data_IF_306802270249
#
_entry.id   IF_306802270249
#
_cell.length_a   1.000
_cell.length_b   1.000
_cell.length_c   1.000
_cell.angle_alpha   90.00
_cell.angle_beta   90.00
_cell.angle_gamma   90.00
#
_symmetry.space_group_name_H-M   'P 1'
#
loop_
_entity.id
_entity.type
_entity.pdbx_description
1 polymer ?
#
# COMPACT_ATOMS: atom_id res chain seq x y z
N UNK A 1 -3.90 -18.18 -8.71
CA UNK A 1 -2.52 -17.96 -9.68
C UNK A 1 -1.96 -16.89 -10.12
N UNK A 2 -2.65 -15.80 -10.14
CA UNK A 2 -1.94 -14.39 -10.38
C UNK A 2 -1.33 -13.83 -9.32
N UNK A 3 -2.39 -13.64 -7.95
CA UNK A 3 -2.06 -12.77 -6.87
C UNK A 3 -0.38 -13.09 -6.60
N UNK A 4 -0.04 -14.90 -6.80
CA UNK A 4 1.08 -15.60 -5.75
C UNK A 4 2.09 -15.72 -6.80
N UNK A 5 1.96 -15.01 -7.84
CA UNK A 5 2.74 -14.56 -9.02
C UNK A 5 3.70 -13.13 -8.88
N UNK A 6 2.83 -12.38 -8.66
CA UNK A 6 2.86 -10.60 -8.14
C UNK A 6 3.88 -11.06 -6.62
N UNK A 7 3.53 -11.38 -5.79
CA UNK A 7 4.11 -12.02 -4.59
C UNK A 7 5.54 -12.04 -4.44
N UNK A 8 5.33 -13.33 -5.66
CA UNK A 8 6.97 -13.68 -5.84
C UNK A 8 7.98 -12.93 -5.96
N UNK A 9 7.11 -12.14 -7.69
CA UNK A 9 7.94 -11.37 -8.37
C UNK A 9 8.14 -10.02 -7.09
N UNK A 10 7.83 -9.36 -6.52
CA UNK A 10 8.04 -8.16 -5.23
C UNK A 10 9.01 -8.71 -4.44
N UNK A 11 8.80 -10.37 -4.25
CA UNK A 11 9.83 -11.02 -2.60
C UNK A 11 11.06 -11.10 -3.59
N UNK A 12 11.05 -10.95 -4.89
CA UNK A 12 12.64 -11.05 -5.61
C UNK A 12 13.35 -10.24 -6.02
N UNK A 13 12.62 -9.27 -5.82
CA UNK A 13 13.36 -7.78 -6.25
C UNK A 13 13.67 -6.80 -5.15
N UNK A 14 13.54 -7.88 -3.76
CA UNK A 14 14.12 -7.38 -2.49
C UNK A 14 15.19 -8.78 -2.76
N UNK A 15 16.68 -8.23 -2.91
CA UNK A 15 17.66 -8.87 -2.77
C UNK A 15 18.04 -9.24 -1.30
N UNK A 16 18.00 -10.08 -0.38
CA UNK A 16 18.49 -10.03 0.70
C UNK A 16 19.79 -10.74 1.05
N UNK A 17 20.06 -11.52 -0.25
CA UNK A 17 21.14 -12.61 0.03
C UNK A 17 22.31 -12.06 0.44
N UNK A 18 23.11 -10.94 0.31
CA UNK A 18 24.17 -10.94 0.33
C UNK A 18 24.52 -10.43 2.35
N UNK A 19 23.00 -9.79 2.46
CA UNK A 19 22.72 -9.26 4.20
C UNK A 19 23.04 -10.63 4.87
N UNK A 20 21.83 -11.37 4.51
CA UNK A 20 21.79 -12.80 5.52
C UNK A 20 22.82 -13.90 5.46
N UNK A 21 24.00 -13.59 4.15
CA UNK A 21 25.02 -14.21 4.10
C UNK A 21 26.50 -13.51 5.07
N UNK A 22 26.09 -12.10 5.52
CA UNK A 22 26.80 -11.37 6.40
C UNK A 22 26.74 -11.84 7.39
N UNK A 23 25.28 -11.80 7.98
CA UNK A 23 24.87 -11.86 9.69
C UNK A 23 25.02 -13.44 10.14
N UNK A 24 25.36 -14.25 9.05
CA UNK A 24 25.45 -16.09 9.79
C UNK A 24 26.87 -16.26 9.26
N UNK A 25 27.93 -15.59 9.02
CA UNK A 25 29.19 -15.46 8.96
C UNK A 25 29.25 -15.00 10.28
N UNK A 26 28.72 -14.27 11.09
CA UNK A 26 28.82 -13.38 12.38
C UNK A 26 28.53 -14.74 13.83
N UNK A 27 27.90 -16.25 13.59
CA UNK A 27 27.25 -16.94 14.24
C UNK A 27 25.92 -16.76 15.13
N UNK A 28 24.98 -15.89 14.62
CA UNK A 28 24.29 -14.76 15.27
C UNK A 28 22.86 -16.01 15.15
N UNK A 29 22.37 -16.18 16.11
CA UNK A 29 20.76 -17.55 16.12
C UNK A 29 20.09 -16.56 14.73
N UNK A 30 19.39 -17.21 13.80
CA UNK A 30 18.47 -17.08 12.37
C UNK A 30 17.54 -16.20 13.00
N UNK A 31 16.72 -16.18 14.61
CA UNK A 31 16.05 -15.50 14.83
C UNK A 31 15.91 -14.07 14.50
N UNK A 32 17.27 -13.52 15.80
CA UNK A 32 17.86 -12.44 15.99
C UNK A 32 18.61 -11.90 14.49
N UNK A 33 18.65 -12.69 13.26
CA UNK A 33 19.08 -12.04 12.14
C UNK A 33 17.82 -11.35 11.56
N UNK A 34 16.55 -12.45 11.23
CA UNK A 34 15.46 -12.04 10.59
C UNK A 34 14.71 -10.84 11.25
N UNK A 35 14.59 -10.54 12.86
CA UNK A 35 14.10 -9.39 13.33
C UNK A 35 14.86 -8.27 13.64
N UNK A 36 15.79 -8.47 13.56
CA UNK A 36 17.17 -7.17 13.77
C UNK A 36 17.99 -6.97 13.04
N UNK A 37 18.00 -7.99 11.89
CA UNK A 37 18.85 -7.51 10.39
C UNK A 37 18.20 -6.96 9.35
N UNK A 38 17.08 -8.16 8.96
CA UNK A 38 16.50 -8.21 7.87
C UNK A 38 15.38 -7.47 8.11
N UNK A 39 14.22 -7.52 8.98
CA UNK A 39 13.03 -7.00 8.87
C UNK A 39 12.86 -5.33 8.99
N UNK A 40 14.44 -5.06 9.90
CA UNK A 40 13.87 -3.41 9.86
C UNK A 40 14.64 -2.83 8.19
N UNK A 41 15.49 -3.72 7.41
CA UNK A 41 15.63 -3.05 5.88
C UNK A 41 14.58 -3.17 5.34
N UNK A 42 13.79 -4.55 5.86
CA UNK A 42 12.54 -4.68 4.10
C UNK A 42 11.70 -4.04 4.56
N UNK A 43 11.22 -3.81 5.54
CA UNK A 43 10.19 -2.79 5.77
C UNK A 43 9.89 -1.66 4.62
N UNK A 44 10.39 -1.03 4.24
CA UNK A 44 10.27 0.70 3.72
C UNK A 44 9.97 -0.37 2.33
N UNK A 45 10.36 -1.21 1.53
CA UNK A 45 10.43 -1.91 0.32
C UNK A 45 9.21 -2.70 0.75
N UNK A 46 8.45 -3.22 1.31
CA UNK A 46 7.22 -3.92 1.64
C UNK A 46 6.27 -2.82 1.38
N UNK A 47 6.63 -1.54 2.80
CA UNK A 47 5.54 -0.86 2.87
C UNK A 47 5.27 -0.08 1.49
N UNK A 48 6.10 0.18 0.19
CA UNK A 48 5.86 0.79 -1.12
C UNK A 48 5.31 -0.40 -1.90
N UNK A 49 5.21 -1.87 -1.41
CA UNK A 49 4.51 -2.55 -2.67
C UNK A 49 3.43 -2.95 -1.84
N UNK A 50 3.08 -2.61 -0.46
CA UNK A 50 1.80 -2.50 0.01
C UNK A 50 0.98 -1.73 -0.68
N UNK A 51 1.50 -0.81 -0.57
CA UNK A 51 0.91 0.55 -1.02
C UNK A 51 0.49 0.78 -2.22
N UNK A 52 1.17 0.26 -3.53
CA UNK A 52 0.66 0.07 -4.41
C UNK A 52 -0.46 -1.12 -4.89
N UNK A 53 -0.33 -2.40 -4.40
CA UNK A 53 -1.56 -3.18 -3.80
C UNK A 53 -2.70 -2.83 -3.34
N UNK A 54 -2.80 -1.65 -2.72
CA UNK A 54 -3.84 -1.42 -1.44
C UNK A 54 -4.87 -0.40 -2.34
N UNK A 55 -3.76 0.47 -3.13
CA UNK A 55 -4.62 1.70 -4.02
C UNK A 55 -5.04 0.69 -5.57
N UNK A 56 -4.11 -0.22 -6.04
CA UNK A 56 -5.00 -1.00 -7.16
C UNK A 56 -6.64 -1.78 -6.88
N UNK A 57 -6.69 -2.41 -5.49
CA UNK A 57 -7.73 -2.91 -5.16
C UNK A 57 -8.65 -2.38 -4.55
N UNK A 58 -7.99 -1.05 -4.37
CA UNK A 58 -9.26 0.18 -4.36
C UNK A 58 -9.73 0.45 -5.76
N UNK A 59 -8.75 1.15 -6.64
CA UNK A 59 -9.64 1.25 -7.80
C UNK A 59 -10.38 0.15 -8.77
N UNK A 60 -9.75 -1.04 -8.38
CA UNK A 60 -10.45 -2.02 -8.56
C UNK A 60 -11.92 -2.36 -7.96
N UNK A 61 -12.36 -2.24 -7.13
CA UNK A 61 -13.06 -2.05 -6.30
C UNK A 61 -14.32 -1.17 -6.52
N UNK A 62 -13.63 -0.17 -6.90
CA UNK A 62 -14.61 1.39 -7.16
C UNK A 62 -15.23 1.40 -8.56
N UNK A 63 -14.00 0.49 -9.43
CA UNK A 63 -14.36 0.50 -11.02
C UNK A 63 -15.59 -0.46 -10.93
N UNK A 64 -15.56 -1.47 -10.28
CA UNK A 64 -16.65 -2.58 -10.10
C UNK A 64 -18.04 -1.94 -9.43
N UNK A 65 -17.47 -1.09 -8.78
CA UNK A 65 -19.20 -0.55 -8.06
C UNK A 65 -19.28 0.50 -8.68
N UNK A 66 -18.75 0.84 -9.70
CA UNK A 66 -19.07 2.29 -10.67
C UNK A 66 -19.83 1.47 -11.83
N UNK A 67 -19.38 0.05 -12.46
CA UNK A 67 -19.90 -0.32 -13.68
C UNK A 67 -21.50 -1.47 -12.78
N UNK A 68 -21.49 -1.32 -11.72
CA UNK A 68 -22.93 -2.08 -11.05
C UNK A 68 -22.56 -3.44 -10.74
N UNK A 69 -21.07 -4.04 -10.55
CA UNK A 69 -20.63 -5.23 -10.06
C UNK A 69 -19.94 -4.87 -8.66
N UNK A 70 -20.20 -4.09 -8.02
CA UNK A 70 -19.95 -4.26 -6.75
C UNK A 70 -20.40 -4.09 -5.93
N UNK A 71 -20.78 -4.08 -4.25
CA UNK A 71 -21.18 -4.49 -3.29
C UNK A 71 -22.62 -3.34 -3.28
N UNK A 72 -24.19 -4.39 -3.52
CA UNK A 72 -25.37 -3.85 -3.65
C UNK A 72 -25.91 -3.32 -1.97
N UNK A 73 -26.51 -2.43 -2.61
CA UNK A 73 -27.64 -1.55 -1.12
C UNK A 73 -27.73 -2.42 -0.21
N UNK A 74 -27.88 -2.59 1.41
CA UNK A 74 -27.69 -1.46 1.61
C UNK A 74 -26.08 -1.06 2.36
N UNK A 75 -25.09 -1.85 1.22
CA UNK A 75 -23.89 -1.81 2.12
C UNK A 75 -23.26 -0.36 1.37
N UNK A 76 -22.45 0.76 1.79
CA UNK A 76 -21.91 1.90 1.13
C UNK A 76 -20.49 1.42 -0.13
N UNK A 77 -20.85 1.60 -0.73
CA UNK A 77 -19.81 1.50 -2.01
C UNK A 77 -19.24 2.86 -2.70
N UNK A 78 -18.59 3.48 -2.69
CA UNK A 78 -18.27 4.63 -3.06
C UNK A 78 -17.90 4.74 -4.52
N UNK A 79 -17.67 3.39 -5.48
CA UNK A 79 -18.29 3.71 -6.97
C UNK A 79 -19.29 3.26 -7.41
N UNK A 80 -19.98 2.86 -6.76
CA UNK A 80 -21.28 2.80 -6.99
C UNK A 80 -21.78 4.26 -7.05
N UNK A 81 -21.76 4.62 -5.40
CA UNK A 81 -22.06 5.65 -5.37
C UNK A 81 -21.70 7.09 -6.32
N UNK A 82 -20.55 7.00 -6.93
CA UNK A 82 -20.26 8.25 -7.98
C UNK A 82 -21.30 7.70 -9.39
N UNK A 83 -21.59 6.59 -9.48
CA UNK A 83 -22.57 5.71 -10.97
C UNK A 83 -23.78 6.34 -11.19
N UNK A 84 -24.16 6.44 -9.76
CA UNK A 84 -25.87 6.63 -9.10
C UNK A 84 -25.79 7.88 -9.34
N UNK A 85 -25.08 8.68 -8.93
CA UNK A 85 -24.78 10.31 -8.69
C UNK A 85 -24.75 10.62 -10.14
N UNK A 86 -24.42 10.29 -10.97
CA UNK A 86 -23.94 11.11 -12.17
C UNK A 86 -24.80 11.75 -12.99
N UNK A 87 -26.51 11.50 -13.00
CA UNK A 87 -27.58 11.99 -13.44
C UNK A 87 -28.00 13.04 -13.13
N UNK A 88 -27.43 13.21 -11.24
CA UNK A 88 -27.95 14.49 -10.88
C UNK A 88 -26.41 15.00 -10.50
N UNK A 89 -25.39 15.50 -11.44
CA UNK A 89 -24.52 16.00 -11.54
C UNK A 89 -25.12 17.86 -11.39
N UNK A 90 -26.28 18.11 -12.36
CA UNK A 90 -26.80 18.89 -12.54
C UNK A 90 -27.73 20.02 -11.43
N UNK A 91 -27.86 19.54 -10.26
CA UNK A 91 -29.07 19.02 -9.69
C UNK A 91 -28.31 18.97 -8.08
N UNK A 92 -27.35 17.94 -7.81
CA UNK A 92 -27.00 18.23 -6.63
C UNK A 92 -25.13 17.65 -6.64
N UNK A 93 -24.55 17.93 -7.49
CA UNK A 93 -23.21 17.67 -7.75
C UNK A 93 -22.13 17.24 -6.55
N UNK A 94 -22.32 17.46 -5.58
CA UNK A 94 -21.80 16.99 -3.75
C UNK A 94 -21.86 15.55 -4.31
N UNK A 95 -22.94 14.75 -4.39
CA UNK A 95 -23.34 13.41 -4.41
C UNK A 95 -22.43 12.50 -4.88
N UNK A 96 -22.05 12.92 -6.06
CA UNK A 96 -21.00 12.23 -6.77
C UNK A 96 -19.68 12.91 -6.31
N UNK A 97 -19.88 14.16 -5.98
CA UNK A 97 -18.13 14.69 -6.26
C UNK A 97 -17.60 13.96 -4.03
N UNK A 98 -18.60 14.31 -3.64
CA UNK A 98 -18.17 13.75 -2.19
C UNK A 98 -17.45 12.15 -2.19
N UNK A 99 -17.67 10.88 -3.10
CA UNK A 99 -16.94 9.81 -2.54
C UNK A 99 -15.76 9.75 -3.91
N UNK A 100 -15.71 10.47 -4.35
CA UNK A 100 -14.72 11.26 -5.45
C UNK A 100 -13.50 11.55 -4.89
N UNK A 101 -14.04 12.76 -4.06
CA UNK A 101 -12.58 13.32 -3.41
C UNK A 101 -12.18 12.42 -1.95
N UNK A 102 -13.38 11.61 -1.39
CA UNK A 102 -12.82 10.78 0.00
C UNK A 102 -11.97 9.22 -1.68
N UNK A 103 -12.58 9.17 -1.94
CA UNK A 103 -11.44 8.12 -2.53
C UNK A 103 -9.72 8.85 -3.16
N UNK A 104 -9.94 9.92 -3.82
CA UNK A 104 -8.74 10.48 -4.11
C UNK A 104 -8.07 10.96 -3.00
N UNK A 105 -8.38 11.66 -1.50
CA UNK A 105 -7.66 11.53 -0.14
C UNK A 105 -7.43 10.32 0.05
N UNK A 106 -7.64 9.55 0.17
CA UNK A 106 -7.26 8.14 0.38
C UNK A 106 -6.15 7.93 -0.15
N UNK A 107 -5.78 7.99 -1.49
CA UNK A 107 -4.84 6.67 -2.28
C UNK A 107 -3.58 8.32 -1.98
N UNK A 108 -4.01 9.59 -1.85
CA UNK A 108 -3.10 10.29 -1.28
C UNK A 108 -2.16 10.18 -0.24
N UNK A 109 -3.39 9.63 0.69
CA UNK A 109 -2.83 9.56 2.11
C UNK A 109 -1.89 8.34 2.10
N UNK A 110 -2.81 7.25 1.41
CA UNK A 110 -1.76 6.11 1.62
C UNK A 110 -0.39 6.37 1.04
N UNK A 111 -0.57 7.13 -0.08
CA UNK A 111 1.41 7.32 -0.78
C UNK A 111 1.89 8.27 0.12
N UNK A 112 1.31 9.09 0.59
CA UNK A 112 2.46 9.97 1.35
C UNK A 112 2.79 8.97 2.97
N UNK A 113 1.76 8.08 3.36
CA UNK A 113 2.64 7.39 4.13
C UNK A 113 3.63 6.47 4.11
N UNK A 114 3.58 6.03 2.86
CA UNK A 114 4.79 5.09 2.28
C UNK A 114 6.32 6.42 2.48
N UNK A 115 5.73 7.08 1.30
CA UNK A 115 6.79 8.17 1.82
C UNK A 115 7.35 8.29 2.94
N UNK A 116 6.66 8.57 3.63
CA UNK A 116 7.50 8.90 5.32
C UNK A 116 8.01 7.90 5.56
N UNK A 117 7.15 6.38 5.60
CA UNK A 117 8.25 4.95 5.97
C UNK A 117 9.28 5.42 5.55
N UNK A 118 9.30 5.35 3.63
CA UNK A 118 10.69 5.16 2.98
C UNK A 118 11.89 6.09 3.32
N UNK A 119 11.17 7.67 3.69
CA UNK A 119 12.12 8.76 4.48
C UNK A 119 12.29 8.05 6.31
N UNK A 120 11.80 7.68 6.90
CA UNK A 120 12.05 7.46 8.03
C UNK A 120 13.23 6.05 8.10
N UNK A 121 13.12 5.64 7.09
CA UNK A 121 14.52 4.15 6.96
C UNK A 121 15.25 4.26 6.16
N UNK A 122 15.66 5.62 5.55
CA UNK A 122 16.70 5.76 4.87
C UNK A 122 17.46 7.35 6.09
N UNK A 123 17.21 7.29 6.87
CA UNK A 123 17.52 8.57 7.85
C UNK A 123 18.78 7.45 8.77
N UNK A 124 19.99 7.95 8.62
CA UNK A 124 20.52 7.82 9.34
C UNK A 124 20.62 8.35 10.65
N UNK A 125 20.71 7.61 11.70
CA UNK A 125 20.45 8.02 13.13
C UNK A 125 22.32 8.27 13.01
N UNK A 126 22.52 9.48 12.95
CA UNK A 126 23.71 10.84 13.08
C UNK A 126 23.63 10.57 14.32
N UNK A 127 24.86 9.58 15.38
CA UNK A 127 25.96 9.86 15.76
C UNK A 127 25.49 11.59 16.49
N UNK A 128 24.48 12.32 17.50
CA UNK A 128 24.37 12.96 17.92
C UNK A 128 24.88 12.38 19.39
N UNK A 129 25.87 12.04 19.60
CA UNK A 129 26.37 11.61 21.14
C UNK A 129 27.62 11.79 21.04
N UNK A 130 28.68 12.98 20.16
CA UNK A 130 29.62 13.55 20.62
C UNK A 130 30.12 14.29 21.58
#
# INVERSE_FOLDING_TARGET
PANSRVIRSAALAIKPLEFVQSARLRGESSFYIIFREVLPNIIPVVAVEASIRVSFALLLTAGLGFLGLGVQPPTPDWGLMVSENREFLSIAPWAALAPAMAMASLVVGVNLLTDGVREAAQLPISQEAS
#
